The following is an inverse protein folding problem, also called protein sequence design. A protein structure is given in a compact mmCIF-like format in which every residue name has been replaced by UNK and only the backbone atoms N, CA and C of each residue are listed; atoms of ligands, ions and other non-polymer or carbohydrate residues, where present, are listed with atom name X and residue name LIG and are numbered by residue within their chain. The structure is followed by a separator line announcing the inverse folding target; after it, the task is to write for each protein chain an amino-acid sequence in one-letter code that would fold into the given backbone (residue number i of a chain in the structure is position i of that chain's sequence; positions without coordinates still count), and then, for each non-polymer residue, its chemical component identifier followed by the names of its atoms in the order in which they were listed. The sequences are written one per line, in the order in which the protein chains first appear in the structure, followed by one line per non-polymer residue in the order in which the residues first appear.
data_IF_001620942961
#
_entry.id   IF_001620942961
#
_cell.length_a   1.000
_cell.length_b   1.000
_cell.length_c   1.000
_cell.angle_alpha   90.00
_cell.angle_beta   90.00
_cell.angle_gamma   90.00
#
_symmetry.space_group_name_H-M   'P 1'
#
loop_
_entity.id
_entity.type
_entity.pdbx_description
1 polymer ?
#
# COMPACT_ATOMS: atom_id res chain seq x y z
N UNK A 1 14.94 9.43 -1.90
CA UNK A 1 16.17 8.96 -3.04
C UNK A 1 16.24 10.50 -3.81
N UNK A 2 15.26 11.60 -4.34
CA UNK A 2 15.82 13.03 -4.63
C UNK A 2 16.73 13.63 -3.72
N UNK A 3 15.97 13.47 -2.71
CA UNK A 3 17.25 14.39 -1.30
C UNK A 3 18.36 14.01 -1.12
N UNK A 4 18.65 12.49 -1.34
CA UNK A 4 20.07 11.81 -1.78
C UNK A 4 20.77 11.97 -3.14
N UNK A 5 19.94 12.18 -4.13
CA UNK A 5 20.07 12.05 -5.03
C UNK A 5 20.56 13.77 -5.62
N UNK A 6 20.19 14.88 -5.16
CA UNK A 6 21.06 16.33 -5.10
C UNK A 6 22.44 15.94 -4.43
N UNK A 7 22.67 15.62 -3.39
CA UNK A 7 24.24 15.33 -3.27
C UNK A 7 25.32 15.16 -4.46
N UNK A 8 25.11 14.67 -5.46
CA UNK A 8 25.94 14.37 -6.61
C UNK A 8 25.06 14.69 -7.58
N UNK A 9 24.11 14.76 -8.51
CA UNK A 9 23.42 15.12 -9.55
C UNK A 9 23.05 16.47 -9.90
N UNK A 10 24.11 17.01 -11.02
CA UNK A 10 23.60 18.47 -11.19
C UNK A 10 22.55 18.60 -11.41
N UNK A 11 21.83 18.45 -11.74
CA UNK A 11 19.71 18.41 -11.98
C UNK A 11 18.69 17.16 -11.30
N UNK A 12 17.98 17.57 -10.68
CA UNK A 12 16.80 17.12 -10.12
C UNK A 12 15.50 17.85 -9.96
N UNK A 13 14.64 17.05 -10.46
CA UNK A 13 13.55 17.46 -10.85
C UNK A 13 12.09 16.27 -10.30
N UNK A 14 10.89 16.58 -10.61
CA UNK A 14 9.88 15.98 -10.38
C UNK A 14 8.83 16.23 -11.46
N UNK A 15 7.97 15.43 -11.72
CA UNK A 15 7.06 15.64 -12.78
C UNK A 15 5.65 15.65 -12.22
N UNK A 16 4.60 15.69 -13.06
CA UNK A 16 3.23 16.11 -12.67
C UNK A 16 2.58 14.63 -12.09
N UNK A 17 2.95 13.72 -12.40
CA UNK A 17 3.12 11.98 -12.17
C UNK A 17 3.84 11.72 -10.99
N UNK A 18 4.97 12.23 -10.15
CA UNK A 18 5.38 11.77 -9.48
C UNK A 18 6.56 10.96 -9.58
N UNK A 19 6.77 10.77 -10.92
CA UNK A 19 8.68 10.52 -11.63
C UNK A 19 9.50 11.27 -10.55
N UNK A 20 10.42 10.79 -10.71
CA UNK A 20 11.82 12.09 -9.82
C UNK A 20 12.86 11.77 -10.84
N UNK A 21 13.54 12.96 -11.36
CA UNK A 21 14.85 12.72 -11.88
C UNK A 21 15.75 13.02 -11.64
N UNK A 22 16.79 12.13 -11.82
CA UNK A 22 18.59 12.69 -11.67
C UNK A 22 18.87 12.78 -12.77
N UNK A 23 20.42 14.47 -13.04
CA UNK A 23 21.33 14.05 -14.11
C UNK A 23 22.11 14.30 -13.62
N UNK A 24 23.48 13.61 -14.07
CA UNK A 24 24.69 13.85 -13.94
C UNK A 24 25.57 13.89 -15.15
N UNK A 25 26.33 14.72 -15.54
CA UNK A 25 26.84 15.09 -16.84
C UNK A 25 25.82 15.56 -17.53
N UNK A 26 24.90 16.61 -17.68
CA UNK A 26 23.90 17.03 -18.31
C UNK A 26 24.25 17.35 -19.92
N UNK A 27 25.54 17.70 -19.91
CA UNK A 27 26.19 17.71 -21.49
C UNK A 27 27.08 16.69 -21.43
N UNK A 28 26.99 15.59 -21.53
CA UNK A 28 28.06 14.63 -21.69
C UNK A 28 27.16 13.85 -22.98
N UNK A 29 27.83 12.94 -23.48
CA UNK A 29 27.29 11.95 -24.70
C UNK A 29 28.44 10.91 -24.58
N UNK A 30 27.48 9.77 -24.78
CA UNK A 30 26.02 9.54 -24.89
C UNK A 30 25.41 9.86 -23.87
N UNK A 31 23.68 10.32 -24.46
CA UNK A 31 22.92 10.58 -23.05
C UNK A 31 22.36 8.77 -22.92
N UNK A 32 22.95 8.07 -21.70
CA UNK A 32 21.56 6.86 -21.04
C UNK A 32 21.07 7.33 -19.66
N UNK A 33 19.85 6.51 -20.16
CA UNK A 33 18.42 7.09 -19.09
C UNK A 33 18.82 5.19 -18.20
N UNK A 34 19.04 5.24 -17.04
CA UNK A 34 18.43 4.05 -15.96
C UNK A 34 16.94 4.59 -15.11
N UNK A 35 16.64 4.02 -15.51
CA UNK A 35 14.89 3.87 -14.62
C UNK A 35 14.43 2.61 -13.95
N UNK A 36 13.98 3.04 -12.88
CA UNK A 36 13.41 2.18 -11.65
C UNK A 36 12.04 3.09 -11.15
N UNK A 37 11.30 1.98 -10.91
CA UNK A 37 10.17 2.19 -10.45
C UNK A 37 9.90 2.10 -9.20
N UNK A 38 9.52 3.40 -8.27
CA UNK A 38 9.24 3.31 -6.65
C UNK A 38 8.05 2.91 -5.84
N UNK A 39 6.63 2.41 -6.71
CA UNK A 39 5.81 1.76 -6.08
C UNK A 39 6.02 0.66 -5.86
N UNK A 40 5.21 0.11 -4.94
CA UNK A 40 5.08 -1.30 -4.28
C UNK A 40 3.85 -1.94 -4.64
N UNK A 41 3.61 -2.72 -4.71
CA UNK A 41 2.47 -3.59 -4.37
C UNK A 41 1.57 -3.11 -3.39
N UNK A 42 0.03 -2.90 -3.18
CA UNK A 42 -0.76 -2.98 -2.17
C UNK A 42 -1.61 -3.65 -2.61
N UNK A 43 -2.30 -2.85 -1.07
CA UNK A 43 -4.11 -3.65 -1.26
C UNK A 43 -5.08 -2.10 -0.79
N UNK A 44 -6.12 -1.78 -1.58
CA UNK A 44 -6.94 0.09 -1.06
C UNK A 44 -8.15 -0.74 -0.52
N UNK A 45 -8.58 0.05 0.52
CA UNK A 45 -9.03 -0.05 1.38
C UNK A 45 -10.76 -0.07 0.29
N UNK A 46 -11.68 -1.25 -0.18
CA UNK A 46 -12.61 -0.26 -0.99
C UNK A 46 -14.14 -0.15 -0.15
N UNK A 47 -14.68 -0.79 0.91
CA UNK A 47 -15.26 -0.62 1.57
C UNK A 47 -15.22 -1.56 3.64
N UNK A 48 -16.08 -0.28 4.62
CA UNK A 48 -15.65 -0.81 5.49
C UNK A 48 -17.25 -0.88 6.14
N UNK A 49 -16.91 -2.15 6.75
CA UNK A 49 -18.33 -2.19 7.75
C UNK A 49 -18.77 -1.88 8.56
N UNK A 50 -20.07 -2.48 8.98
CA UNK A 50 -20.40 -1.56 10.52
C UNK A 50 -19.89 -2.27 11.40
N UNK A 51 -19.00 -3.59 11.40
CA UNK A 51 -18.43 -3.80 12.49
C UNK A 51 -16.92 -3.92 12.48
N UNK A 52 -16.73 -2.55 11.30
CA UNK A 52 -15.29 -2.16 11.08
C UNK A 52 -13.96 -2.80 10.48
N UNK A 53 -14.38 -4.24 10.20
CA UNK A 53 -13.91 -4.64 8.91
C UNK A 53 -13.51 -3.58 7.64
N UNK A 54 -12.38 -3.68 7.58
CA UNK A 54 -11.77 -3.60 6.31
C UNK A 54 -11.61 -4.42 5.21
N UNK A 55 -12.27 -4.09 3.63
CA UNK A 55 -12.30 -5.21 2.66
C UNK A 55 -11.33 -4.61 1.19
N UNK A 56 -10.59 -5.37 0.92
CA UNK A 56 -9.90 -4.72 0.13
C UNK A 56 -9.84 -5.08 -1.11
N UNK A 57 -9.20 -4.45 -2.28
CA UNK A 57 -8.68 -4.54 -3.24
C UNK A 57 -7.43 -4.70 -3.83
N UNK A 58 -6.78 -5.43 -5.02
CA UNK A 58 -5.24 -5.47 -5.03
C UNK A 58 -4.93 -4.38 -5.83
N UNK A 59 -3.79 -3.80 -5.40
CA UNK A 59 -2.83 -2.41 -6.44
C UNK A 59 -1.61 -3.66 -6.78
N UNK A 60 -1.45 -3.49 -7.79
CA UNK A 60 -0.75 -4.45 -9.15
C UNK A 60 -0.90 -6.39 -8.73
N UNK A 61 -0.07 -6.87 -8.80
CA UNK A 61 -0.44 -8.53 -8.71
C UNK A 61 0.18 -8.99 -7.63
N UNK A 62 -1.33 -9.28 -7.00
CA UNK A 62 -1.18 -10.44 -6.08
C UNK A 62 -2.03 -11.67 -6.65
N UNK A 63 -1.53 -12.40 -5.53
CA UNK A 63 -1.95 -13.85 -5.26
C UNK A 63 -2.73 -14.32 -4.03
N UNK A 64 -4.33 -14.31 -4.43
CA UNK A 64 -5.30 -14.44 -3.56
C UNK A 64 -4.86 -15.59 -2.06
N UNK A 65 -4.08 -16.46 -2.60
CA UNK A 65 -3.82 -17.36 -1.35
C UNK A 65 -2.41 -16.86 -0.44
N UNK A 66 -1.60 -15.80 -1.24
CA UNK A 66 -0.67 -15.26 0.19
C UNK A 66 -0.91 -14.22 0.85
N UNK A 67 -2.18 -13.89 0.96
CA UNK A 67 -2.08 -12.52 1.85
C UNK A 67 -3.32 -13.17 3.05
N UNK A 68 -3.45 -14.53 3.02
CA UNK A 68 -3.90 -14.45 4.96
C UNK A 68 -3.03 -14.70 5.69
N UNK A 69 -3.29 -14.30 6.78
CA UNK A 69 -2.15 -14.53 7.91
C UNK A 69 -1.21 -13.68 7.78
N UNK A 70 -0.78 -12.70 6.70
CA UNK A 70 -0.29 -11.33 6.65
C UNK A 70 -0.53 -10.46 7.27
N UNK A 71 0.44 -9.89 8.27
CA UNK A 71 0.42 -8.46 8.86
C UNK A 71 0.99 -7.28 7.69
N UNK A 72 0.22 -6.61 8.07
CA UNK A 72 0.31 -4.68 6.86
C UNK A 72 -0.08 -3.93 7.80
N UNK A 73 0.59 -2.42 7.67
CA UNK A 73 0.50 -1.36 8.01
C UNK A 73 -0.60 -0.65 6.95
N UNK A 74 -1.90 -0.06 7.73
CA UNK A 74 -3.08 0.53 7.13
C UNK A 74 -2.38 1.63 7.05
N UNK A 75 -2.32 2.54 5.76
CA UNK A 75 -2.17 4.07 6.03
C UNK A 75 -3.73 4.62 6.01
N UNK A 76 -4.00 5.52 7.17
CA UNK A 76 -4.79 6.40 6.88
C UNK A 76 -4.71 8.01 6.98
N UNK A 77 -5.16 9.04 7.09
CA UNK A 77 -4.78 10.32 7.08
C UNK A 77 -5.01 10.93 8.78
N UNK A 78 -5.26 10.00 9.65
CA UNK A 78 -4.71 10.12 11.01
C UNK A 78 -3.77 9.42 11.33
N UNK A 79 -2.54 8.91 10.38
CA UNK A 79 -1.76 7.80 11.11
C UNK A 79 -1.50 6.64 10.83
N UNK A 80 -0.51 5.99 10.92
CA UNK A 80 -0.40 4.48 10.71
C UNK A 80 -0.98 3.77 11.58
N UNK A 81 -1.57 2.49 11.57
CA UNK A 81 -2.19 1.34 12.47
C UNK A 81 -1.68 -0.16 11.94
N UNK A 82 -1.18 -0.91 13.17
CA UNK A 82 -1.13 -2.70 12.32
C UNK A 82 -2.48 -2.99 12.70
N UNK A 83 -2.56 -4.17 11.67
CA UNK A 83 -3.31 -5.28 11.68
C UNK A 83 -3.35 -6.48 10.75
N UNK A 84 -3.93 -7.44 10.91
CA UNK A 84 -3.86 -8.85 10.25
C UNK A 84 -4.70 -8.63 8.72
N UNK A 85 -4.43 -9.55 7.70
CA UNK A 85 -5.38 -10.47 6.84
C UNK A 85 -6.28 -11.20 7.09
N UNK A 86 -7.12 -11.10 7.30
CA UNK A 86 -8.14 -12.71 7.57
C UNK A 86 -8.51 -13.05 6.36
N UNK A 87 -9.31 -13.99 6.16
CA UNK A 87 -9.82 -14.62 5.56
C UNK A 87 -11.39 -15.48 6.33
N UNK A 88 -12.56 -15.77 4.91
CA UNK A 88 -13.49 -16.23 5.65
C UNK A 88 -13.40 -17.87 5.28
N UNK A 89 -13.83 -18.23 6.86
CA UNK A 89 -13.18 -20.25 6.85
C UNK A 89 -14.10 -20.73 5.09
N UNK A 90 -13.39 -21.45 4.33
CA UNK A 90 -13.00 -22.25 2.91
C UNK A 90 -15.24 -22.68 3.31
N UNK A 91 -15.71 -23.53 4.90
CA UNK A 91 -16.78 -24.03 5.44
C UNK A 91 -17.89 -23.34 4.40
N UNK A 92 -17.73 -21.46 4.95
CA UNK A 92 -18.34 -20.64 5.20
C UNK A 92 -18.07 -19.96 3.67
N UNK A 93 -17.53 -20.06 2.59
CA UNK A 93 -17.31 -19.43 1.45
C UNK A 93 -16.73 -20.44 0.37
N UNK A 94 -17.33 -21.88 -0.05
CA UNK A 94 -16.67 -22.38 -0.89
C UNK A 94 -16.01 -22.17 -1.84
N UNK A 95 -17.02 -21.22 -3.15
CA UNK A 95 -17.01 -21.05 -3.96
C UNK A 95 -16.37 -19.71 -4.36
N UNK A 96 -15.86 -19.02 -3.50
CA UNK A 96 -14.85 -17.27 -3.39
C UNK A 96 -13.49 -17.78 -3.21
N UNK A 97 -12.41 -17.01 -3.56
CA UNK A 97 -11.30 -17.76 -2.71
C UNK A 97 -10.65 -16.58 -3.59
N UNK A 98 -10.91 -15.29 -3.81
CA UNK A 98 -10.35 -14.02 -3.95
C UNK A 98 -9.97 -13.03 -3.36
N UNK A 99 -9.06 -11.99 -3.73
CA UNK A 99 -8.81 -11.08 -2.94
C UNK A 99 -9.89 -9.92 -2.11
N UNK A 100 -11.34 -9.86 -2.75
CA UNK A 100 -12.73 -9.67 -2.35
C UNK A 100 -12.64 -10.01 -0.96
N UNK A 101 -12.63 -11.12 -0.74
CA UNK A 101 -13.15 -11.67 0.41
C UNK A 101 -12.08 -11.65 1.65
N UNK A 102 -11.05 -11.14 1.55
CA UNK A 102 -10.02 -10.62 2.56
C UNK A 102 -10.27 -9.40 3.35
N UNK A 103 -10.39 -9.64 4.98
CA UNK A 103 -10.79 -8.73 5.08
C UNK A 103 -9.70 -8.57 5.95
N UNK A 104 -9.59 -7.37 6.31
CA UNK A 104 -8.29 -6.67 7.17
C UNK A 104 -9.18 -5.93 8.57
N UNK A 105 -8.50 -6.70 9.77
CA UNK A 105 -8.56 -6.24 10.97
C UNK A 105 -7.84 -5.57 11.93
N UNK A 106 -7.72 -4.46 12.14
CA UNK A 106 -6.63 -3.45 13.33
C UNK A 106 -6.29 -4.60 14.09
N UNK A 107 -4.81 -4.80 14.88
CA UNK A 107 -4.44 -5.33 16.30
C UNK A 107 -4.80 -4.22 17.19
N UNK A 108 -6.14 -3.72 17.77
CA UNK A 108 -6.59 -3.55 19.14
C UNK A 108 -6.79 -3.96 19.91
N UNK A 109 -6.65 -3.90 21.52
CA UNK A 109 -6.98 -4.73 22.44
C UNK A 109 -8.55 -4.11 22.77
N UNK A 110 -8.86 -2.85 21.99
CA UNK A 110 -10.22 -2.50 22.59
C UNK A 110 -10.55 -2.10 21.09
N UNK A 111 -11.74 -2.41 21.24
CA UNK A 111 -12.48 -1.93 20.14
C UNK A 111 -13.15 -0.73 19.90
N UNK A 112 -12.20 0.48 20.07
CA UNK A 112 -13.00 1.80 20.35
C UNK A 112 -14.34 1.71 19.13
N UNK A 113 -15.54 2.51 19.85
CA UNK A 113 -16.98 2.55 18.80
C UNK A 113 -16.89 3.55 18.16
N UNK A 114 -15.97 4.63 18.31
CA UNK A 114 -16.20 5.72 17.58
C UNK A 114 -14.83 7.00 17.45
N UNK A 115 -13.56 6.57 17.58
CA UNK A 115 -12.15 7.23 17.75
C UNK A 115 -12.34 7.28 16.29
N UNK A 116 -12.75 8.61 15.42
CA UNK A 116 -12.09 9.58 14.36
C UNK A 116 -11.21 9.01 13.54
N UNK A 117 -11.06 7.66 13.08
CA UNK A 117 -10.21 7.39 12.14
C UNK A 117 -11.30 6.88 11.25
N UNK A 118 -12.09 7.59 10.42
CA UNK A 118 -12.61 6.98 9.07
C UNK A 118 -11.84 6.38 8.17
N UNK A 119 -11.29 4.96 8.06
CA UNK A 119 -10.36 4.75 6.90
C UNK A 119 -11.02 5.57 5.82
N UNK A 120 -10.44 6.72 5.11
CA UNK A 120 -10.54 6.75 3.83
C UNK A 120 -10.27 6.23 2.91
N UNK A 121 -11.06 5.88 1.67
CA UNK A 121 -10.56 5.32 0.82
C UNK A 121 -8.84 5.19 0.45
N UNK A 122 -8.49 6.04 0.46
CA UNK A 122 -6.75 6.09 0.55
C UNK A 122 -6.11 5.48 1.77
N UNK A 123 -6.83 4.51 2.05
CA UNK A 123 -5.75 3.73 2.56
C UNK A 123 -5.06 2.20 2.09
N UNK A 124 -3.93 2.13 2.15
CA UNK A 124 -2.82 1.20 1.58
C UNK A 124 -2.41 0.66 2.81
N UNK A 125 -2.63 -1.34 2.27
CA UNK A 125 -1.76 -2.03 3.27
C UNK A 125 -0.25 -2.21 2.61
N UNK A 126 0.74 -2.05 3.74
CA UNK A 126 2.13 -2.29 3.01
C UNK A 126 2.16 -3.50 3.61
N UNK A 127 2.85 -4.22 3.43
CA UNK A 127 3.90 -5.54 4.24
C UNK A 127 5.00 -5.29 4.97
N UNK A 128 4.46 -5.63 6.38
CA UNK A 128 5.60 -5.35 7.62
C UNK A 128 7.01 -6.30 7.39
N UNK A 129 8.23 -5.33 6.66
CA UNK A 129 9.60 -6.06 6.96
C UNK A 129 9.58 -6.08 8.01
#
# INVERSE_FOLDING_TARGET
WIEEAKTFAERTWRDLHGNAFAVVNEKGSPRVMLAGHMDEIGLMVSHVDDKGYLYLRPIGGWGAQILPGQRGWNRTKNGRGLGGVGRKPRRASPNNQDIEDLRFTRFSRNPQPETHLKPSITSYLRRSK
#
